data_IF_469447978828
#
_entry.id   IF_469447978828
#
_cell.length_a   1.000
_cell.length_b   1.000
_cell.length_c   1.000
_cell.angle_alpha   90.00
_cell.angle_beta   90.00
_cell.angle_gamma   90.00
#
_symmetry.space_group_name_H-M   'P 1'
#
loop_
_entity.id
_entity.type
_entity.pdbx_description
1 polymer ?
#
# COMPACT_ATOMS: atom_id res chain seq x y z
N UNK A 1 -9.31 -14.99 -0.65
CA UNK A 1 -8.12 -15.00 0.56
C UNK A 1 -7.59 -16.67 0.66
N UNK A 2 -6.55 -16.70 1.04
CA UNK A 2 -6.21 -18.29 1.40
C UNK A 2 -7.17 -18.86 2.54
N UNK A 3 -7.58 -19.81 2.14
CA UNK A 3 -8.18 -20.88 3.02
C UNK A 3 -8.06 -20.89 4.58
N UNK A 4 -6.26 -20.67 4.83
CA UNK A 4 -5.73 -20.73 5.82
C UNK A 4 -4.85 -19.98 6.34
N UNK A 5 -5.81 -18.41 5.89
CA UNK A 5 -5.65 -17.20 6.21
C UNK A 5 -5.34 -17.01 7.94
N UNK A 6 -6.49 -17.49 8.55
CA UNK A 6 -6.61 -17.13 9.88
C UNK A 6 -5.68 -17.71 10.46
N UNK A 7 -5.16 -19.00 10.56
CA UNK A 7 -3.97 -19.54 11.08
C UNK A 7 -3.09 -19.13 10.76
N UNK A 8 -2.33 -18.59 9.37
CA UNK A 8 -1.22 -17.71 8.91
C UNK A 8 -1.35 -15.98 9.78
N UNK A 9 -2.35 -15.95 10.24
CA UNK A 9 -2.43 -14.83 10.91
C UNK A 9 -2.18 -14.60 12.39
N UNK A 10 -3.23 -16.09 13.17
CA UNK A 10 -2.29 -16.79 14.47
C UNK A 10 -1.14 -17.02 14.64
N UNK A 11 -0.16 -17.63 13.20
CA UNK A 11 0.84 -17.56 13.33
C UNK A 11 1.79 -16.39 13.79
N UNK A 12 1.26 -15.69 12.86
CA UNK A 12 2.08 -13.92 13.02
C UNK A 12 2.01 -12.92 14.44
N UNK A 13 0.71 -13.72 14.91
CA UNK A 13 0.40 -12.50 16.45
C UNK A 13 1.60 -13.77 17.10
N UNK A 14 1.58 -15.16 17.04
CA UNK A 14 2.59 -15.33 17.96
C UNK A 14 3.87 -15.64 17.74
N UNK A 15 4.48 -14.98 16.70
CA UNK A 15 5.93 -14.56 16.49
C UNK A 15 5.82 -13.21 16.90
N UNK A 16 4.83 -12.36 17.00
CA UNK A 16 5.11 -10.54 17.37
C UNK A 16 4.89 -10.78 19.14
N UNK A 17 4.43 -11.77 19.87
CA UNK A 17 4.06 -12.25 21.46
C UNK A 17 5.70 -12.18 21.88
N UNK A 18 6.55 -13.17 20.80
CA UNK A 18 7.88 -13.48 20.77
C UNK A 18 8.78 -12.73 20.94
N UNK A 19 8.16 -11.03 20.20
CA UNK A 19 9.13 -9.97 19.67
C UNK A 19 10.06 -10.35 18.43
N UNK A 20 9.84 -11.45 17.75
CA UNK A 20 10.48 -12.12 16.12
C UNK A 20 10.02 -11.16 15.27
N UNK A 21 8.82 -10.37 15.74
CA UNK A 21 8.01 -9.20 14.74
C UNK A 21 7.28 -8.26 15.11
N UNK A 22 8.00 -7.07 15.19
CA UNK A 22 7.11 -5.66 15.96
C UNK A 22 6.22 -5.67 15.76
N UNK A 23 5.29 -5.09 13.99
CA UNK A 23 4.29 -5.00 13.77
C UNK A 23 3.75 -6.13 12.55
N UNK A 24 2.18 -6.25 12.48
CA UNK A 24 1.45 -6.52 11.46
C UNK A 24 1.04 -5.80 10.87
N UNK A 25 0.87 -5.58 9.50
CA UNK A 25 0.11 -4.72 8.44
C UNK A 25 -0.40 -5.50 7.50
N UNK A 26 -1.59 -4.97 7.39
CA UNK A 26 -2.54 -5.73 6.09
C UNK A 26 -2.78 -4.49 4.85
N UNK A 27 -2.34 -5.01 3.78
CA UNK A 27 -3.16 -3.95 2.75
C UNK A 27 -4.03 -4.60 2.42
N UNK A 28 -5.06 -4.21 1.73
CA UNK A 28 -5.94 -4.63 1.44
C UNK A 28 -7.06 -4.20 0.69
N UNK A 29 -8.24 -4.07 -0.68
CA UNK A 29 -9.22 -3.36 -1.37
C UNK A 29 -10.47 -3.62 -0.54
N UNK A 30 -10.22 -4.15 0.63
CA UNK A 30 -11.14 -4.01 1.96
C UNK A 30 -13.07 -4.94 1.42
N UNK A 31 -12.76 -5.67 0.45
CA UNK A 31 -14.06 -6.22 -0.01
C UNK A 31 -14.58 -7.67 0.98
N UNK A 32 -13.36 -7.83 1.47
CA UNK A 32 -13.73 -8.65 2.79
C UNK A 32 -13.52 -8.57 4.50
N UNK A 33 -12.89 -7.01 4.27
CA UNK A 33 -12.92 -6.23 5.69
C UNK A 33 -13.79 -6.55 6.47
N UNK A 34 -14.95 -6.60 6.00
CA UNK A 34 -15.90 -6.68 7.42
C UNK A 34 -16.07 -8.01 8.05
N UNK A 35 -16.05 -9.01 7.37
CA UNK A 35 -15.72 -10.45 7.76
C UNK A 35 -14.63 -10.41 8.50
N UNK A 36 -13.75 -10.05 8.27
CA UNK A 36 -12.37 -10.34 9.18
C UNK A 36 -12.10 -9.54 9.96
N UNK A 37 -12.38 -8.41 10.21
CA UNK A 37 -11.91 -7.19 11.29
C UNK A 37 -12.15 -7.69 12.42
N UNK A 38 -12.98 -8.44 13.37
CA UNK A 38 -12.69 -9.05 14.58
C UNK A 38 -11.80 -10.02 14.78
N UNK A 39 -10.91 -10.48 13.64
CA UNK A 39 -9.84 -11.57 13.75
C UNK A 39 -8.63 -10.55 13.87
N UNK A 40 -8.80 -9.92 12.67
CA UNK A 40 -7.57 -9.20 12.61
C UNK A 40 -7.25 -8.20 14.14
N UNK A 41 -8.37 -7.37 14.37
CA UNK A 41 -8.23 -6.88 16.01
C UNK A 41 -7.59 -7.93 17.27
N UNK A 42 -8.70 -9.40 17.24
CA UNK A 42 -8.39 -10.25 18.02
C UNK A 42 -6.37 -10.73 17.84
N UNK A 43 -5.84 -10.69 16.82
CA UNK A 43 -4.93 -11.36 16.20
C UNK A 43 -3.44 -9.65 16.08
N UNK A 44 -4.11 -8.68 16.52
CA UNK A 44 -3.09 -7.95 16.92
C UNK A 44 -2.64 -6.99 15.79
N UNK A 45 -3.36 -6.86 14.80
CA UNK A 45 -2.88 -6.11 13.67
C UNK A 45 -2.77 -5.10 13.69
N UNK A 46 -1.21 -4.27 13.46
CA UNK A 46 -1.58 -2.60 14.16
C UNK A 46 -2.22 -1.94 12.90
N UNK A 47 -2.38 -1.88 11.60
CA UNK A 47 -2.92 -1.14 10.93
C UNK A 47 -3.42 -1.75 9.70
N UNK A 48 -4.59 -1.47 9.16
CA UNK A 48 -4.87 -1.78 7.78
C UNK A 48 -4.68 -0.75 7.10
N UNK A 49 -4.14 -0.97 5.75
CA UNK A 49 -4.02 0.18 4.71
C UNK A 49 -5.11 -0.46 3.69
N UNK A 50 -6.66 0.40 3.56
CA UNK A 50 -7.19 0.19 2.46
C UNK A 50 -7.13 0.94 0.93
N UNK A 51 -7.31 -0.08 -0.17
CA UNK A 51 -7.11 1.18 -1.28
C UNK A 51 -8.55 1.14 -1.77
N UNK A 52 -8.85 2.90 -1.78
CA UNK A 52 -9.82 2.87 -2.20
C UNK A 52 -9.46 4.32 -2.68
N UNK A 53 -9.65 4.60 -4.18
CA UNK A 53 -9.52 5.17 -5.23
C UNK A 53 -10.13 6.06 -5.76
N UNK A 54 -11.61 5.96 -4.73
CA UNK A 54 -12.64 7.01 -5.18
C UNK A 54 -13.79 7.07 -4.09
N UNK A 55 -14.66 7.91 -3.89
CA UNK A 55 -15.89 7.89 -3.12
C UNK A 55 -17.33 7.58 -3.47
N UNK A 56 -16.92 8.02 -4.75
CA UNK A 56 -18.30 8.09 -5.97
C UNK A 56 -18.36 6.59 -6.32
N UNK A 57 -19.82 5.71 -6.50
CA UNK A 57 -19.72 4.58 -6.61
C UNK A 57 -19.82 4.43 -7.52
N UNK A 58 -19.98 4.85 -8.86
CA UNK A 58 -19.89 4.60 -10.65
C UNK A 58 -17.96 4.69 -10.78
N UNK A 59 -17.09 5.50 -10.76
CA UNK A 59 -16.16 5.78 -10.30
C UNK A 59 -15.26 4.61 -9.70
N UNK A 60 -15.99 4.22 -8.72
CA UNK A 60 -15.72 2.59 -7.58
C UNK A 60 -15.62 1.80 -8.72
N UNK A 61 -16.86 1.44 -8.80
CA UNK A 61 -17.04 0.07 -9.94
C UNK A 61 -16.35 0.10 -10.65
N UNK A 62 -16.39 1.56 -11.82
CA UNK A 62 -15.81 1.43 -13.01
C UNK A 62 -13.97 1.13 -12.56
N UNK A 63 -13.13 1.64 -11.78
CA UNK A 63 -11.77 1.20 -11.71
C UNK A 63 -11.37 -0.18 -10.65
N UNK A 64 -12.61 -0.64 -9.70
CA UNK A 64 -12.30 -1.61 -9.63
C UNK A 64 -12.91 -3.01 -10.18
N UNK A 65 -13.57 -3.11 -11.58
CA UNK A 65 -13.85 -4.01 -12.43
C UNK A 65 -15.11 -4.83 -11.71
N UNK A 66 -16.09 -3.65 -10.97
CA UNK A 66 -17.68 -4.59 -10.58
C UNK A 66 -17.75 -4.51 -8.66
N UNK A 67 -16.76 -3.56 -8.39
CA UNK A 67 -16.59 -3.89 -7.14
C UNK A 67 -17.72 -2.80 -6.24
N UNK A 68 -18.15 -3.23 -4.88
CA UNK A 68 -19.12 -2.70 -4.34
C UNK A 68 -18.41 -1.83 -3.27
N UNK A 69 -18.88 -0.54 -3.55
CA UNK A 69 -18.19 0.80 -2.52
C UNK A 69 -18.63 0.62 -1.08
N UNK A 70 -20.31 0.38 -0.62
CA UNK A 70 -20.66 -0.09 0.64
C UNK A 70 -20.58 -0.75 1.04
N UNK A 71 -20.37 -1.92 0.84
CA UNK A 71 -19.28 -3.38 1.54
C UNK A 71 -18.14 -2.53 1.98
N UNK A 72 -17.56 -2.10 1.06
CA UNK A 72 -16.07 -1.96 1.34
C UNK A 72 -16.14 -0.52 2.89
N UNK A 73 -16.81 0.38 2.26
CA UNK A 73 -16.97 1.35 3.25
C UNK A 73 -17.35 0.95 4.95
N UNK A 74 -18.41 -0.17 4.72
CA UNK A 74 -19.13 -0.40 5.98
C UNK A 74 -18.16 -1.51 6.48
N UNK A 75 -17.15 -2.51 5.69
CA UNK A 75 -16.03 -2.99 6.46
C UNK A 75 -14.59 -2.00 7.09
N UNK A 76 -14.50 -1.32 6.33
CA UNK A 76 -14.09 -0.06 6.71
C UNK A 76 -14.39 0.37 8.54
N UNK A 77 -15.62 1.08 8.39
CA UNK A 77 -16.28 1.84 9.37
C UNK A 77 -16.06 0.59 10.64
N UNK A 78 -16.78 -0.57 10.32
CA UNK A 78 -16.56 -1.85 11.45
C UNK A 78 -14.81 -2.07 12.27
N UNK A 79 -13.74 -2.36 11.14
CA UNK A 79 -12.83 -2.16 11.51
C UNK A 79 -12.27 -0.65 12.51
N UNK A 80 -12.73 -0.03 12.16
CA UNK A 80 -12.81 1.39 13.12
C UNK A 80 -13.11 1.40 14.51
N UNK A 81 -14.16 0.61 14.65
CA UNK A 81 -14.84 0.52 15.55
C UNK A 81 -14.24 -0.44 16.53
N UNK A 82 -13.71 -1.61 15.90
CA UNK A 82 -13.05 -2.38 16.99
C UNK A 82 -11.67 -1.71 17.51
N UNK A 83 -11.22 -0.78 16.90
CA UNK A 83 -10.29 0.10 17.55
C UNK A 83 -8.81 -0.15 16.64
N UNK A 84 -9.16 -0.88 15.20
CA UNK A 84 -7.99 -0.65 14.11
C UNK A 84 -7.74 0.44 13.88
N UNK A 85 -6.45 0.67 13.48
CA UNK A 85 -5.97 1.92 12.77
C UNK A 85 -5.94 1.81 11.29
N UNK A 86 -6.72 2.51 11.03
CA UNK A 86 -7.20 2.97 9.14
C UNK A 86 -6.16 3.92 8.70
N UNK A 87 -5.66 3.41 7.65
CA UNK A 87 -5.24 4.15 6.25
C UNK A 87 -5.53 4.32 4.98
N UNK A 88 -6.17 4.92 4.50
CA UNK A 88 -6.58 4.79 3.41
C UNK A 88 -5.57 5.39 1.96
N UNK A 89 -5.41 4.47 1.18
CA UNK A 89 -4.73 4.38 0.13
C UNK A 89 -5.27 4.89 -0.86
N UNK A 90 -4.95 6.32 -1.73
CA UNK A 90 -5.64 6.75 -3.19
C UNK A 90 -4.70 6.66 -4.14
N UNK A 91 -4.45 6.07 -5.28
CA UNK A 91 -3.95 6.54 -6.24
C UNK A 91 -4.78 7.39 -6.86
N UNK A 92 -4.17 8.53 -7.18
CA UNK A 92 -4.54 9.98 -7.88
C UNK A 92 -4.24 9.35 -9.43
N UNK A 93 -5.37 9.50 -10.48
CA UNK A 93 -5.46 9.49 -11.90
C UNK A 93 -6.39 10.77 -12.19
N UNK A 94 -5.53 11.61 -13.45
CA UNK A 94 -5.54 12.91 -14.18
C UNK A 94 -7.14 12.30 -14.72
N UNK A 95 -7.53 13.40 -14.38
CA UNK A 95 -9.59 13.76 -15.18
C UNK A 95 -10.23 12.26 -14.82
N UNK A 96 -10.12 11.63 -13.54
CA UNK A 96 -10.82 10.70 -13.07
C UNK A 96 -11.40 10.71 -11.59
N UNK A 97 -9.92 10.99 -10.85
CA UNK A 97 -10.24 11.24 -9.19
C UNK A 97 -9.97 12.01 -8.81
N UNK A 98 -9.07 13.03 -9.61
CA UNK A 98 -8.48 14.51 -9.07
C UNK A 98 -9.23 15.73 -8.49
N UNK A 99 -10.67 15.45 -9.25
CA UNK A 99 -11.63 16.14 -8.64
C UNK A 99 -11.96 15.87 -7.18
N UNK A 100 -11.84 14.74 -6.91
CA UNK A 100 -12.25 14.14 -5.45
C UNK A 100 -11.26 14.27 -4.84
N UNK A 101 -9.73 14.90 -4.45
CA UNK A 101 -8.94 14.87 -3.53
C UNK A 101 -9.38 15.83 -2.19
N UNK A 102 -10.59 16.56 -2.41
CA UNK A 102 -10.60 17.28 -1.16
C UNK A 102 -12.05 16.53 -0.50
N UNK A 103 -12.64 16.06 -1.03
CA UNK A 103 -14.03 15.06 -0.42
C UNK A 103 -13.44 13.85 0.11
N UNK A 104 -12.58 13.26 -0.60
CA UNK A 104 -11.81 11.86 0.40
C UNK A 104 -11.00 12.93 1.59
N UNK A 105 -10.17 13.63 1.05
CA UNK A 105 -9.32 14.53 2.83
C UNK A 105 -10.58 14.67 3.91
N UNK A 106 -11.58 14.97 3.48
CA UNK A 106 -12.85 15.57 4.76
C UNK A 106 -13.43 14.28 5.19
N UNK A 107 -13.06 13.34 4.46
CA UNK A 107 -13.92 11.81 5.04
C UNK A 107 -13.22 10.92 5.47
N UNK A 108 -12.02 11.36 5.61
CA UNK A 108 -10.47 10.31 5.65
C UNK A 108 -10.53 11.01 7.70
N UNK A 109 -10.81 12.63 7.52
CA UNK A 109 -10.66 13.62 8.39
C UNK A 109 -12.09 13.34 9.49
N UNK A 110 -13.08 13.36 9.08
CA UNK A 110 -14.77 12.90 9.96
C UNK A 110 -14.06 11.85 10.29
N UNK A 111 -13.51 10.55 9.90
CA UNK A 111 -13.53 9.59 10.19
C UNK A 111 -12.21 9.09 11.07
N UNK A 112 -11.11 9.73 11.11
CA UNK A 112 -10.10 9.96 12.10
C UNK A 112 -8.91 8.82 11.41
N UNK A 113 -9.15 8.51 9.92
CA UNK A 113 -8.45 7.73 9.47
C UNK A 113 -6.98 8.68 8.51
N UNK A 114 -6.20 7.94 8.68
CA UNK A 114 -4.26 8.21 8.33
C UNK A 114 -4.68 7.94 6.43
N UNK A 115 -3.98 9.18 5.46
CA UNK A 115 -4.69 9.13 4.31
C UNK A 115 -3.02 8.95 3.75
N UNK A 116 -3.01 8.68 2.56
CA UNK A 116 -2.01 8.53 1.25
C UNK A 116 -2.42 9.00 0.23
N UNK A 117 -1.99 9.83 -0.15
CA UNK A 117 -2.24 10.02 -2.12
C UNK A 117 -0.93 9.52 -2.80
N UNK A 118 -1.18 8.57 -3.71
CA UNK A 118 -0.11 7.94 -4.50
C UNK A 118 0.26 8.39 -5.90
N UNK A 119 1.38 8.82 -6.54
CA UNK A 119 1.41 8.74 -8.12
C UNK A 119 1.38 7.20 -8.66
N UNK A 120 0.75 7.16 -9.58
CA UNK A 120 0.49 6.01 -10.61
C UNK A 120 1.92 5.45 -10.96
N UNK A 121 1.79 4.21 -10.58
CA UNK A 121 3.31 3.54 -11.27
C UNK A 121 3.03 2.61 -12.88
N UNK A 122 3.72 2.34 -13.39
CA UNK A 122 3.93 1.74 -14.66
C UNK A 122 4.14 0.34 -14.36
N UNK A 123 3.28 -0.26 -13.50
CA UNK A 123 3.71 -1.48 -13.11
C UNK A 123 2.13 -2.89 -13.63
N UNK A 124 2.32 -3.56 -13.96
CA UNK A 124 1.22 -4.77 -14.31
C UNK A 124 0.88 -4.44 -16.28
N UNK A 125 0.46 -4.68 -16.58
CA UNK A 125 0.20 -5.24 -17.62
C UNK A 125 -0.36 -3.68 -18.51
N UNK A 126 -0.12 -2.79 -19.20
CA UNK A 126 -0.33 -1.47 -19.53
C UNK A 126 -0.66 -1.91 -21.26
N UNK A 127 -1.83 -1.35 -21.35
CA UNK A 127 -2.55 -1.40 -22.58
C UNK A 127 -2.11 -0.48 -23.23
N UNK A 128 -1.82 1.11 -22.18
CA UNK A 128 -1.21 2.31 -22.86
C UNK A 128 -0.62 3.02 -21.83
N UNK A 129 0.33 3.77 -22.21
CA UNK A 129 0.79 4.84 -21.64
C UNK A 129 0.27 5.47 -20.33
N UNK A 130 0.93 5.46 -18.91
CA UNK A 130 0.63 5.83 -17.66
C UNK A 130 0.49 7.68 -17.53
N UNK A 131 0.75 8.19 -18.56
CA UNK A 131 1.40 9.58 -19.21
C UNK A 131 -0.07 10.16 -18.86
N UNK A 132 -0.63 10.15 -19.66
CA UNK A 132 -2.16 10.35 -19.47
C UNK A 132 -3.48 10.75 -18.05
N UNK A 133 -2.81 9.43 -17.57
CA UNK A 133 -3.86 9.03 -16.48
C UNK A 133 -2.46 10.03 -15.03
N UNK A 134 -1.43 10.30 -15.05
CA UNK A 134 -0.64 10.41 -14.48
C UNK A 134 -0.70 12.15 -14.13
N UNK A 135 -0.96 12.01 -12.49
CA UNK A 135 -0.60 13.87 -12.03
C UNK A 135 -0.20 13.54 -10.85
N UNK A 136 1.48 14.69 -10.82
CA UNK A 136 1.90 14.43 -9.61
C UNK A 136 1.34 14.71 -8.12
N UNK A 137 1.47 13.99 -7.25
CA UNK A 137 1.36 14.19 -5.95
C UNK A 137 1.42 15.54 -5.30
N UNK A 138 2.00 16.37 -5.82
CA UNK A 138 2.25 17.97 -5.37
C UNK A 138 1.15 18.56 -5.75
N UNK A 139 0.32 17.98 -6.73
CA UNK A 139 -0.75 18.88 -7.33
C UNK A 139 -1.96 18.75 -5.68
N UNK A 140 -2.59 17.84 -5.39
CA UNK A 140 -2.50 17.19 -4.02
C UNK A 140 -2.32 18.36 -2.74
N UNK A 141 -1.11 17.68 -2.95
CA UNK A 141 -1.04 18.73 -1.99
C UNK A 141 -0.78 20.27 -1.85
N UNK A 142 -0.48 20.87 -3.00
CA UNK A 142 -1.04 22.50 -3.80
C UNK A 142 -2.71 22.79 -2.84
N UNK A 143 -3.27 21.82 -3.68
CA UNK A 143 -4.85 21.99 -3.25
C UNK A 143 -5.00 22.18 -1.79
N UNK A 144 -4.51 20.93 -1.12
CA UNK A 144 -4.52 20.61 0.48
C UNK A 144 -4.20 21.93 1.45
N UNK A 145 -2.68 22.75 1.07
CA UNK A 145 -1.74 23.52 1.60
C UNK A 145 -2.72 24.97 1.39
N UNK A 146 -3.43 24.90 0.32
CA UNK A 146 -4.37 26.35 0.05
C UNK A 146 -5.54 26.34 1.16
N UNK A 147 -6.62 25.04 0.71
CA UNK A 147 -7.82 25.34 1.75
C UNK A 147 -7.43 24.80 3.25
N UNK A 148 -6.66 24.58 3.70
CA UNK A 148 -6.34 23.87 5.00
C UNK A 148 -4.85 23.95 5.55
N UNK A 149 -4.04 24.21 5.05
CA UNK A 149 -2.86 24.55 5.52
C UNK A 149 -1.95 23.06 5.77
N UNK A 150 -0.88 23.49 5.37
CA UNK A 150 -0.44 21.69 5.71
C UNK A 150 1.19 22.09 5.98
N UNK A 151 1.62 21.05 6.80
CA UNK A 151 2.59 21.43 7.64
C UNK A 151 3.19 19.92 8.13
N UNK A 152 4.53 19.91 7.02
CA UNK A 152 5.46 18.66 7.39
C UNK A 152 5.23 18.17 8.89
N UNK A 153 5.26 17.06 9.36
CA UNK A 153 5.72 16.37 10.89
C UNK A 153 6.29 15.30 10.79
N UNK A 154 7.08 14.83 11.67
CA UNK A 154 8.34 13.86 12.03
C UNK A 154 7.62 12.82 11.93
N UNK A 155 6.69 12.55 11.70
CA UNK A 155 5.60 11.19 11.65
C UNK A 155 6.13 9.87 10.69
N UNK A 156 7.06 8.68 10.73
CA UNK A 156 7.70 8.17 9.77
C UNK A 156 6.74 6.46 10.00
N UNK A 157 6.60 5.89 9.32
CA UNK A 157 6.37 4.62 9.11
C UNK A 157 7.24 3.81 8.10
N UNK A 158 7.82 2.50 8.77
CA UNK A 158 7.80 1.52 7.72
C UNK A 158 7.76 1.72 6.37
N UNK A 159 6.55 2.72 5.53
CA UNK A 159 6.20 3.11 3.97
C UNK A 159 7.09 3.93 4.12
N UNK A 160 6.96 4.33 2.79
CA UNK A 160 7.72 5.12 1.69
C UNK A 160 6.59 6.87 2.28
N UNK A 161 5.80 7.12 2.55
CA UNK A 161 5.07 8.22 2.63
C UNK A 161 5.62 9.51 3.73
N UNK A 162 5.64 10.21 2.67
CA UNK A 162 6.15 11.58 3.52
C UNK A 162 4.81 12.54 4.21
N UNK A 163 4.65 12.44 5.41
CA UNK A 163 3.43 12.70 6.39
C UNK A 163 3.78 14.47 6.45
N UNK A 164 2.04 15.14 6.30
CA UNK A 164 1.72 16.12 6.81
C UNK A 164 0.83 16.04 7.49
N UNK A 165 0.54 16.93 8.19
CA UNK A 165 -0.79 17.73 9.36
C UNK A 165 -1.57 18.83 8.14
N UNK A 166 -2.76 18.95 8.74
CA UNK A 166 -3.26 20.12 8.39
C UNK A 166 -3.69 21.51 9.83
N UNK A 167 -3.59 22.68 9.36
CA UNK A 167 -4.54 23.43 10.70
C UNK A 167 -5.85 23.16 11.12
N UNK A 168 -6.77 22.44 10.20
CA UNK A 168 -8.28 22.79 10.34
C UNK A 168 -8.58 21.48 10.18
N UNK A 169 -7.92 20.19 10.05
CA UNK A 169 -8.24 18.69 10.10
C UNK A 169 -7.44 17.61 11.15
N UNK A 170 -8.03 16.88 11.87
CA UNK A 170 -7.11 16.09 12.60
C UNK A 170 -6.89 14.89 11.89
N UNK A 171 -6.43 14.88 10.96
CA UNK A 171 -5.71 13.77 10.04
C UNK A 171 -4.62 13.62 10.00
N UNK A 172 -3.60 12.83 9.50
CA UNK A 172 -2.30 12.70 8.81
C UNK A 172 -2.49 12.41 7.10
N UNK A 173 -1.93 13.35 6.45
CA UNK A 173 -1.94 12.92 5.16
C UNK A 173 -0.53 13.07 4.54
N UNK A 174 -0.02 11.81 4.22
CA UNK A 174 1.10 11.39 3.38
C UNK A 174 0.39 11.46 1.74
N UNK A 175 2.07 11.39 1.54
CA UNK A 175 2.01 11.63 -0.57
C UNK A 175 3.38 10.76 -0.79
N UNK A 176 3.01 9.63 -1.25
CA UNK A 176 3.89 8.73 -2.15
C UNK A 176 4.64 9.11 -3.77
N UNK A 177 4.88 9.44 -3.60
CA UNK A 177 5.80 10.15 -5.17
C UNK A 177 7.00 9.65 -5.96
N UNK A 178 6.84 8.12 -6.11
CA UNK A 178 7.70 7.44 -6.63
C UNK A 178 8.08 7.85 -8.23
N UNK A 179 7.45 8.47 -9.11
CA UNK A 179 7.99 8.92 -9.74
C UNK A 179 8.36 10.47 -10.21
N UNK A 180 8.01 11.49 -9.41
CA UNK A 180 8.17 12.73 -9.29
C UNK A 180 9.17 12.98 -8.42
N UNK A 181 9.45 12.39 -7.38
CA UNK A 181 10.41 12.73 -6.15
C UNK A 181 10.59 11.13 -5.95
N UNK A 182 11.36 10.50 -6.19
CA UNK A 182 11.60 8.92 -6.03
C UNK A 182 12.19 8.92 -4.57
N UNK A 183 12.59 8.08 -3.82
CA UNK A 183 12.83 7.73 -2.67
C UNK A 183 13.76 6.10 -2.17
N UNK A 184 13.99 5.75 -3.35
CA UNK A 184 14.72 4.69 -3.20
C UNK A 184 16.02 4.58 -2.55
N UNK A 185 16.70 5.55 -2.34
CA UNK A 185 17.62 5.66 -1.67
C UNK A 185 17.50 5.09 -0.13
N UNK A 186 16.62 5.27 0.38
CA UNK A 186 15.53 5.24 2.06
C UNK A 186 14.62 3.55 2.36
N UNK A 187 14.73 2.69 1.00
CA UNK A 187 13.80 1.69 0.62
C UNK A 187 14.65 0.76 1.24
N UNK A 188 13.77 0.25 2.51
CA UNK A 188 14.38 -0.85 3.38
C UNK A 188 12.90 -2.29 2.87
N UNK A 189 12.42 -2.37 2.09
CA UNK A 189 11.11 -3.55 1.61
C UNK A 189 11.98 -4.11 0.60
N UNK A 190 11.42 -5.59 1.04
CA UNK A 190 11.30 -6.90 0.07
C UNK A 190 10.00 -6.80 0.05
N UNK A 191 9.75 -7.49 -0.96
CA UNK A 191 8.76 -8.55 -1.56
C UNK A 191 9.13 -10.06 -1.69
N UNK A 192 8.09 -10.89 -1.06
CA UNK A 192 7.71 -12.35 -0.96
C UNK A 192 6.16 -12.36 -1.65
N UNK A 193 6.17 -13.24 -3.30
CA UNK A 193 4.98 -14.08 -3.21
C UNK A 193 4.50 -14.72 -2.70
N UNK A 194 3.05 -15.08 -2.27
CA UNK A 194 2.22 -16.13 -2.02
C UNK A 194 3.05 -17.22 -2.95
N UNK A 195 3.28 -17.54 -3.86
CA UNK A 195 4.27 -18.43 -4.41
C UNK A 195 5.76 -18.57 -4.34
N UNK A 196 6.29 -17.47 -3.41
CA UNK A 196 7.21 -18.07 -3.15
C UNK A 196 8.47 -17.63 -3.44
N UNK A 197 8.23 -16.53 -4.46
CA UNK A 197 9.58 -15.63 -5.13
C UNK A 197 9.69 -14.74 -4.14
N UNK A 198 10.86 -14.29 -4.32
CA UNK A 198 11.77 -13.13 -3.35
C UNK A 198 11.97 -12.05 -4.88
N UNK A 199 11.69 -11.15 -4.22
CA UNK A 199 11.67 -9.43 -4.91
C UNK A 199 12.46 -8.75 -4.35
N UNK A 200 14.09 -8.01 -4.35
CA UNK A 200 14.35 -6.68 -3.92
C UNK A 200 13.65 -5.47 -4.02
N UNK A 201 13.04 -5.31 -5.15
CA UNK A 201 12.74 -3.89 -5.51
C UNK A 201 11.31 -4.30 -6.41
N UNK A 202 9.96 -3.30 -6.16
CA UNK A 202 8.93 -3.74 -6.79
C UNK A 202 9.14 -3.07 -8.77
N UNK A 203 10.26 -2.11 -8.71
CA UNK A 203 10.33 -1.86 -10.02
C UNK A 203 11.41 -2.91 -10.82
N UNK A 204 11.78 -3.69 -10.37
CA UNK A 204 12.35 -4.85 -11.00
C UNK A 204 12.18 -6.16 -11.24
N UNK A 205 12.76 -7.26 -12.09
CA UNK A 205 12.30 -8.29 -12.41
C UNK A 205 13.27 -9.10 -11.71
N UNK A 206 14.02 -9.15 -11.16
CA UNK A 206 15.36 -9.60 -10.87
C UNK A 206 14.55 -10.08 -9.34
N UNK A 207 14.32 -11.85 -9.41
CA UNK A 207 13.71 -12.20 -8.25
C UNK A 207 14.49 -14.10 -8.15
N UNK A 208 14.12 -14.27 -6.86
CA UNK A 208 14.34 -15.80 -7.20
C UNK A 208 13.37 -16.87 -6.26
N UNK A 209 13.06 -17.92 -6.24
CA UNK A 209 12.51 -18.60 -6.09
C UNK A 209 13.34 -19.63 -4.72
N UNK A 210 12.71 -19.24 -3.47
CA UNK A 210 12.98 -19.98 -1.89
C UNK A 210 12.29 -21.38 -1.48
N UNK A 211 11.69 -21.70 -2.32
CA UNK A 211 11.34 -22.96 -2.35
C UNK A 211 12.01 -23.59 -1.89
N UNK A 212 12.43 -24.16 -3.49
CA UNK A 212 13.51 -25.33 -3.08
C UNK A 212 14.74 -25.48 -1.86
N UNK A 213 15.46 -24.02 -1.27
CA UNK A 213 15.78 -23.70 -0.03
C UNK A 213 15.05 -24.73 1.22
N UNK A 214 13.73 -24.16 1.06
CA UNK A 214 12.84 -24.57 2.29
C UNK A 214 12.46 -25.83 2.04
N UNK A 215 12.25 -26.23 0.69
CA UNK A 215 11.61 -27.95 0.60
C UNK A 215 12.74 -28.86 1.10
N UNK A 216 14.23 -28.56 0.99
CA UNK A 216 15.35 -29.58 1.59
C UNK A 216 15.96 -29.15 2.23
N UNK A 217 15.02 -27.98 3.02
CA UNK A 217 15.50 -27.95 4.58
C UNK A 217 16.78 -26.87 4.85
N UNK A 218 17.61 -26.41 3.46
CA UNK A 218 18.58 -25.85 3.41
C UNK A 218 18.72 -24.20 3.55
N UNK A 219 18.35 -24.21 4.97
CA UNK A 219 17.81 -22.33 5.66
C UNK A 219 19.00 -21.69 5.59
N UNK A 220 20.42 -22.24 5.50
CA UNK A 220 21.74 -21.51 5.96
C UNK A 220 21.90 -21.15 4.30
N UNK A 221 21.75 -21.73 3.07
CA UNK A 221 22.00 -21.21 2.12
C UNK A 221 20.80 -19.93 1.98
N UNK A 222 19.87 -20.01 2.36
CA UNK A 222 18.60 -19.67 1.90
C UNK A 222 19.17 -18.04 2.68
N UNK A 223 19.54 -17.93 3.76
CA UNK A 223 20.09 -16.88 4.59
C UNK A 223 20.88 -16.03 3.84
N UNK A 224 21.88 -17.09 3.43
CA UNK A 224 23.14 -15.89 2.54
C UNK A 224 22.35 -15.57 1.22
N UNK A 225 21.84 -16.48 0.26
CA UNK A 225 20.95 -16.09 -0.90
C UNK A 225 20.07 -15.01 -0.32
N UNK A 226 19.33 -14.64 0.73
CA UNK A 226 19.14 -12.99 1.21
C UNK A 226 19.53 -12.09 1.33
N UNK A 227 20.70 -12.38 2.71
CA UNK A 227 21.62 -11.21 2.05
C UNK A 227 22.42 -10.66 1.17
N UNK A 228 23.17 -11.91 0.03
CA UNK A 228 23.56 -11.58 -1.19
C UNK A 228 22.65 -10.71 -1.96
N UNK A 229 21.30 -10.95 -2.10
CA UNK A 229 20.28 -10.16 -2.83
C UNK A 229 19.58 -8.82 -2.45
N UNK A 230 19.89 -8.78 -0.91
CA UNK A 230 19.55 -7.34 -0.29
C UNK A 230 20.48 -6.53 -0.51
N UNK A 231 21.97 -7.03 -0.72
CA UNK A 231 22.84 -6.15 -0.89
C UNK A 231 22.80 -5.82 -2.31
N UNK A 232 22.62 -6.76 -3.00
CA UNK A 232 22.69 -6.16 -4.85
C UNK A 232 21.36 -5.80 -5.25
N UNK A 233 20.39 -5.17 -4.12
CA UNK A 233 19.60 -4.73 -4.64
C UNK A 233 19.84 -2.90 -5.12
N UNK A 234 18.98 -3.05 -6.33
CA UNK A 234 19.30 -1.87 -6.96
C UNK A 234 19.11 -0.50 -6.44
N UNK A 235 19.82 0.49 -6.83
CA UNK A 235 20.06 1.91 -6.24
C UNK A 235 18.75 2.65 -6.11
N UNK A 236 18.12 2.54 -7.71
CA UNK A 236 17.01 2.74 -8.23
C UNK A 236 15.90 2.01 -8.72
N UNK A 237 14.67 2.11 -8.85
CA UNK A 237 13.50 1.83 -10.32
C UNK A 237 13.86 2.62 -11.26
N UNK A 238 13.39 1.79 -12.56
CA UNK A 238 12.91 2.28 -13.86
C UNK A 238 12.13 2.70 -14.41
N UNK A 239 11.12 3.30 -13.15
CA UNK A 239 9.65 3.72 -13.53
C UNK A 239 10.15 4.49 -14.86
N UNK A 240 9.40 4.77 -15.67
CA UNK A 240 9.21 5.88 -16.85
C UNK A 240 7.87 5.92 -17.19
N UNK A 241 7.03 6.87 -16.45
CA UNK A 241 5.80 7.63 -17.38
C UNK A 241 5.53 7.24 -18.49
N UNK A 242 5.84 7.50 -19.70
CA UNK A 242 5.74 7.97 -21.11
C UNK A 242 5.95 6.27 -21.70
N UNK A 243 6.56 5.44 -20.93
CA UNK A 243 7.10 4.30 -20.93
C UNK A 243 5.78 2.54 -21.39
N UNK A 244 6.14 1.76 -21.20
CA UNK A 244 5.72 0.71 -21.15
C UNK A 244 5.69 -0.24 -19.82
N UNK A 245 5.39 -1.13 -19.28
CA UNK A 245 5.26 -1.30 -17.83
C UNK A 245 6.94 -1.27 -17.60
N UNK A 246 7.30 -0.52 -16.75
CA UNK A 246 8.70 -1.29 -16.44
C UNK A 246 8.68 -2.92 -15.57
N UNK A 247 7.52 -3.54 -14.91
CA UNK A 247 6.98 -4.95 -14.82
C UNK A 247 6.20 -5.40 -15.07
N UNK A 248 6.03 -6.75 -15.61
CA UNK A 248 4.68 -7.20 -15.85
C UNK A 248 3.64 -7.77 -15.23
N UNK A 249 4.72 -7.94 -13.87
CA UNK A 249 3.98 -8.53 -12.58
C UNK A 249 2.66 -7.11 -11.97
N UNK A 250 1.24 -7.51 -11.85
CA UNK A 250 0.66 -7.26 -10.82
C UNK A 250 1.02 -6.63 -9.30
N UNK A 251 0.38 -5.94 -9.64
CA UNK A 251 0.93 -5.41 -7.73
C UNK A 251 0.35 -5.87 -6.64
N UNK A 252 -0.89 -6.98 -7.02
CA UNK A 252 -1.92 -8.03 -5.48
C UNK A 252 -0.97 -9.31 -5.98
N UNK A 253 0.10 -9.34 -6.89
CA UNK A 253 1.26 -10.21 -7.06
C UNK A 253 2.63 -10.14 -5.64
N UNK A 254 2.55 -9.33 -5.87
CA UNK A 254 3.75 -8.97 -4.50
C UNK A 254 3.88 -7.81 -3.73
N UNK A 255 2.09 -7.96 -3.05
CA UNK A 255 1.70 -7.07 -2.08
C UNK A 255 1.68 -5.67 -2.59
N UNK A 256 0.77 -4.79 -2.34
CA UNK A 256 0.34 -3.36 -2.59
C UNK A 256 0.39 -2.67 -1.48
#
# INVERSE_FOLDING_TARGET
VRKDFLDYLKFLFKQKQCEKISEIFITTNGTQLYRYAEYLSLYGVNRINVSLDSLIKEKYFFITNGGNLDNVLKGILKAKKLGLNIKINTVLLKNFNDDEIESIVLWCSKNKFSLSFIEVMPVGELHSSRKTQFIPVNIAKDIIKKKYGLTPINFKTNGPSKYFKTNLLNSKIGFISPISQNFCKSCNRIRITSSGIFYGCLGHDSSFDIKPYLNNNRIEELENMLKKRIYEKPEKHFFKIDGYSAVNRFMNTTGG
#
